data_IF_495447508923
#
_entry.id   IF_495447508923
#
_cell.length_a   1.000
_cell.length_b   1.000
_cell.length_c   1.000
_cell.angle_alpha   90.00
_cell.angle_beta   90.00
_cell.angle_gamma   90.00
#
_symmetry.space_group_name_H-M   'P 1'
#
loop_
_entity.id
_entity.type
_entity.pdbx_description
1 polymer ?
#
# COMPACT_ATOMS: atom_id res chain seq x y z
N UNK A 1 0.54 -2.95 24.43
CA UNK A 1 0.59 -4.46 23.22
C UNK A 1 0.85 -3.89 21.95
N UNK A 2 0.29 -2.41 21.68
CA UNK A 2 0.51 -2.63 20.34
C UNK A 2 1.98 -1.96 19.69
N UNK A 3 2.79 -2.09 20.77
CA UNK A 3 4.61 -1.89 19.95
C UNK A 3 5.32 -2.94 20.63
N UNK A 4 4.48 -4.38 21.11
CA UNK A 4 5.15 -5.20 20.62
C UNK A 4 5.30 -5.71 19.59
N UNK A 5 3.93 -5.87 18.84
CA UNK A 5 3.97 -6.49 17.13
C UNK A 5 5.17 -5.85 16.86
N UNK A 6 5.55 -4.38 16.61
CA UNK A 6 6.49 -3.92 15.10
C UNK A 6 7.45 -4.56 15.89
N UNK A 7 7.95 -4.34 17.54
CA UNK A 7 9.37 -4.79 17.56
C UNK A 7 9.79 -6.37 17.34
N UNK A 8 8.59 -7.53 17.24
CA UNK A 8 8.96 -9.07 17.24
C UNK A 8 8.70 -9.09 15.77
N UNK A 9 8.22 -8.15 15.03
CA UNK A 9 7.49 -8.56 13.25
C UNK A 9 9.04 -7.78 13.09
N UNK A 10 9.34 -6.75 13.10
CA UNK A 10 10.59 -5.71 12.88
C UNK A 10 11.83 -6.66 12.49
N UNK A 11 12.35 -7.83 13.01
CA UNK A 11 13.44 -8.79 12.29
C UNK A 11 13.01 -9.49 11.19
N UNK A 12 11.71 -10.41 11.32
CA UNK A 12 11.59 -11.49 10.32
C UNK A 12 11.12 -10.21 8.81
N UNK A 13 10.39 -9.44 8.95
CA UNK A 13 9.72 -8.60 8.07
C UNK A 13 11.24 -7.88 7.53
N UNK A 14 12.28 -7.27 8.40
CA UNK A 14 14.04 -6.80 7.88
C UNK A 14 14.19 -7.77 6.83
N UNK A 15 14.76 -9.07 7.22
CA UNK A 15 14.81 -9.97 6.56
C UNK A 15 14.52 -10.26 5.14
N UNK A 16 13.26 -10.45 4.97
CA UNK A 16 11.99 -10.06 3.53
C UNK A 16 12.42 -9.46 2.77
N UNK A 17 12.57 -8.35 3.57
CA UNK A 17 12.55 -7.08 2.98
C UNK A 17 14.17 -6.81 2.23
N UNK A 18 15.46 -7.41 2.96
CA UNK A 18 16.62 -7.21 2.84
C UNK A 18 17.08 -8.39 1.20
N UNK A 19 16.22 -9.58 1.25
CA UNK A 19 16.11 -10.53 0.27
C UNK A 19 15.50 -10.11 -0.96
N UNK A 20 14.26 -9.46 -0.73
CA UNK A 20 13.44 -9.28 -1.79
C UNK A 20 12.67 -7.94 -2.56
N UNK A 21 13.68 -7.00 -1.55
CA UNK A 21 13.01 -5.29 -1.77
C UNK A 21 11.81 -5.12 -1.21
N UNK A 22 11.21 -6.04 -0.86
CA UNK A 22 9.41 -6.02 -0.74
C UNK A 22 8.92 -5.85 0.73
N UNK A 23 8.25 -4.60 0.89
CA UNK A 23 7.94 -4.35 2.28
C UNK A 23 6.56 -4.89 2.65
N UNK A 24 6.80 -6.07 3.75
CA UNK A 24 5.34 -6.48 3.95
C UNK A 24 4.83 -5.81 5.17
N UNK A 25 2.91 -5.32 5.03
CA UNK A 25 2.49 -4.39 5.30
C UNK A 25 1.89 -5.35 6.78
N UNK A 26 1.43 -4.94 7.77
CA UNK A 26 1.06 -5.48 8.94
C UNK A 26 -0.30 -5.23 9.25
N UNK A 27 -0.72 -4.30 8.16
CA UNK A 27 -1.77 -3.57 8.87
C UNK A 27 -3.06 -4.41 9.33
N UNK A 28 -3.33 -5.68 8.30
CA UNK A 28 -4.75 -6.55 8.08
C UNK A 28 -4.88 -6.77 9.67
N UNK A 29 -3.27 -7.51 10.21
CA UNK A 29 -2.75 -8.48 11.35
C UNK A 29 -3.20 -7.74 12.16
N UNK A 30 -2.70 -6.51 12.38
CA UNK A 30 -3.26 -5.36 13.79
C UNK A 30 -4.74 -4.71 13.54
N UNK A 31 -5.02 -4.95 12.58
CA UNK A 31 -6.84 -4.78 12.70
C UNK A 31 -7.55 -5.68 13.06
N UNK A 32 -7.29 -7.24 12.34
CA UNK A 32 -7.86 -8.19 13.39
C UNK A 32 -7.47 -8.02 14.67
N UNK A 33 -6.05 -7.83 15.15
CA UNK A 33 -6.32 -8.14 16.88
C UNK A 33 -7.19 -7.14 17.37
N UNK A 34 -6.64 -5.85 16.87
CA UNK A 34 -7.91 -4.74 17.73
C UNK A 34 -9.21 -4.90 17.89
N UNK A 35 -9.54 -5.34 16.52
CA UNK A 35 -11.24 -5.89 16.47
C UNK A 35 -11.57 -6.66 16.75
N UNK A 36 -10.94 -7.64 16.99
CA UNK A 36 -11.43 -8.89 18.61
C UNK A 36 -11.06 -8.41 19.98
N UNK A 37 -10.17 -7.43 20.29
CA UNK A 37 -10.14 -6.93 21.37
C UNK A 37 -11.13 -5.63 22.09
N UNK A 38 -11.62 -4.56 20.86
CA UNK A 38 -12.19 -3.62 21.18
C UNK A 38 -13.09 -3.52 20.09
N UNK A 39 -14.22 -4.06 19.86
CA UNK A 39 -15.11 -4.33 18.96
C UNK A 39 -15.92 -2.82 18.68
N UNK A 40 -16.20 -2.45 18.06
CA UNK A 40 -17.03 -0.94 18.08
C UNK A 40 -16.56 0.17 18.15
N UNK A 41 -15.14 0.41 18.40
CA UNK A 41 -14.26 1.65 18.48
C UNK A 41 -13.07 1.80 17.42
N UNK A 42 -13.89 2.62 16.06
CA UNK A 42 -13.42 2.76 15.16
C UNK A 42 -11.55 3.86 15.80
N UNK A 43 -12.07 4.47 16.19
CA UNK A 43 -11.11 5.52 16.76
C UNK A 43 -9.53 4.93 17.24
N UNK A 44 -10.21 3.69 17.96
CA UNK A 44 -9.22 2.93 19.00
C UNK A 44 -8.18 2.14 18.19
N UNK A 45 -9.04 1.70 17.22
CA UNK A 45 -8.64 0.91 15.90
C UNK A 45 -7.03 1.54 15.17
N UNK A 46 -7.94 2.44 14.59
CA UNK A 46 -6.91 3.55 14.17
C UNK A 46 -5.50 4.02 14.69
N UNK A 47 -5.74 4.21 15.80
CA UNK A 47 -4.77 4.53 16.56
C UNK A 47 -3.90 3.21 17.12
N UNK A 48 -4.42 2.12 17.16
CA UNK A 48 -3.21 1.06 17.27
C UNK A 48 -2.68 0.28 15.75
N UNK A 49 -3.35 0.67 14.94
CA UNK A 49 -2.63 0.36 13.50
C UNK A 49 -1.71 1.26 13.10
N UNK A 50 -1.88 2.96 13.67
CA UNK A 50 -0.82 3.58 13.45
C UNK A 50 -0.10 3.25 14.36
N UNK A 51 0.31 2.65 15.83
CA UNK A 51 1.38 2.26 16.35
C UNK A 51 2.36 0.70 16.57
N UNK A 52 0.85 0.16 15.59
CA UNK A 52 1.15 -1.60 15.23
C UNK A 52 1.84 -1.65 13.92
N UNK A 53 2.18 -0.71 13.26
CA UNK A 53 2.78 -1.09 11.93
C UNK A 53 3.62 0.36 11.94
N UNK A 54 3.53 1.58 12.09
CA UNK A 54 4.20 2.64 11.52
C UNK A 54 5.32 3.00 12.23
N UNK A 55 5.57 2.18 13.23
CA UNK A 55 7.15 1.98 13.55
C UNK A 55 8.02 1.02 13.37
N UNK A 56 7.34 0.13 12.57
CA UNK A 56 8.26 -1.20 12.24
C UNK A 56 8.51 -0.30 10.79
N UNK A 57 7.66 -0.08 10.05
CA UNK A 57 7.87 0.90 8.76
C UNK A 57 8.89 1.77 8.66
N UNK A 58 8.92 2.66 9.55
CA UNK A 58 9.86 4.17 9.81
C UNK A 58 11.09 3.01 10.45
N UNK A 59 11.17 2.28 11.25
CA UNK A 59 12.13 1.58 11.84
C UNK A 59 13.01 0.94 10.64
N UNK A 60 12.48 0.16 9.64
CA UNK A 60 12.68 -0.56 7.94
C UNK A 60 13.95 0.42 7.69
N UNK A 61 13.18 1.58 6.91
CA UNK A 61 13.37 2.70 6.41
C UNK A 61 14.95 3.18 6.90
N UNK A 62 14.67 3.67 8.33
CA UNK A 62 16.13 4.13 9.34
C UNK A 62 17.01 2.98 9.17
N UNK A 63 16.75 1.48 8.97
CA UNK A 63 18.26 0.89 9.15
C UNK A 63 18.49 0.68 7.69
N UNK A 64 17.86 0.81 6.63
CA UNK A 64 17.89 1.11 5.38
C UNK A 64 19.30 2.39 4.72
N UNK A 65 19.04 3.23 5.60
CA UNK A 65 19.36 4.75 5.63
C UNK A 65 20.73 4.70 6.08
N UNK A 66 20.65 4.03 7.54
CA UNK A 66 22.42 3.62 8.30
C UNK A 66 22.79 2.82 7.54
N UNK A 67 22.23 1.65 6.76
CA UNK A 67 23.27 0.88 6.16
C UNK A 67 23.84 1.88 4.48
N UNK A 68 23.41 2.64 3.82
CA UNK A 68 23.41 3.70 3.10
C UNK A 68 24.33 4.69 3.50
N UNK A 69 24.53 5.29 4.98
CA UNK A 69 25.61 6.32 5.43
C UNK A 69 26.81 5.80 6.35
N UNK A 70 26.83 3.92 6.53
CA UNK A 70 27.80 3.13 6.60
C UNK A 70 28.66 2.83 5.32
N UNK A 71 28.33 2.62 4.13
CA UNK A 71 28.74 2.53 2.79
C UNK A 71 29.53 4.16 2.53
N UNK A 72 28.61 5.39 3.22
CA UNK A 72 29.23 6.27 2.38
C UNK A 72 30.35 6.84 3.44
N UNK A 73 30.38 5.97 4.65
CA UNK A 73 31.09 6.57 5.75
C UNK A 73 31.20 7.72 6.48
N UNK A 74 29.30 7.98 6.67
CA UNK A 74 29.11 9.27 7.62
C UNK A 74 28.61 8.41 8.93
N UNK A 75 29.25 9.17 10.04
CA UNK A 75 29.03 8.38 11.52
C UNK A 75 27.70 8.60 11.91
N UNK A 76 27.03 7.50 12.72
CA UNK A 76 25.69 6.76 12.86
C UNK A 76 25.66 7.71 13.39
N UNK A 77 25.65 8.52 14.59
CA UNK A 77 24.97 9.49 15.34
C UNK A 77 24.46 10.98 14.67
N UNK A 78 25.43 11.58 13.56
CA UNK A 78 24.53 11.90 12.80
C UNK A 78 23.54 11.61 11.96
N UNK A 79 23.90 10.16 11.44
CA UNK A 79 22.26 10.49 10.60
C UNK A 79 21.50 9.99 11.62
N UNK A 80 21.20 9.74 12.55
CA UNK A 80 20.58 9.53 13.47
C UNK A 80 19.90 11.11 13.77
N UNK A 81 20.35 12.28 14.08
CA UNK A 81 20.00 13.17 14.11
C UNK A 81 19.69 14.37 13.30
N UNK A 82 20.05 13.52 11.80
CA UNK A 82 19.43 14.26 10.52
C UNK A 82 18.52 13.58 10.39
N UNK A 83 18.06 12.30 10.49
CA UNK A 83 16.88 11.77 9.95
C UNK A 83 15.88 12.06 11.22
N UNK A 84 16.00 12.16 12.39
CA UNK A 84 14.94 13.03 13.10
C UNK A 84 14.75 14.08 13.05
N UNK A 85 15.61 14.99 12.66
CA UNK A 85 15.61 16.34 12.37
C UNK A 85 14.62 16.49 10.97
N UNK A 86 14.52 15.53 10.30
CA UNK A 86 13.73 15.46 9.11
C UNK A 86 12.31 14.42 9.43
N UNK A 87 12.64 13.72 10.36
CA UNK A 87 11.27 13.39 10.63
C UNK A 87 10.50 14.79 11.42
N UNK A 88 10.55 15.15 12.23
CA UNK A 88 9.50 16.03 12.72
C UNK A 88 9.34 16.25 12.14
N UNK A 89 10.50 17.30 11.16
CA UNK A 89 10.12 18.77 10.23
C UNK A 89 9.18 18.30 9.19
N UNK A 90 9.26 16.72 8.46
CA UNK A 90 8.12 16.35 7.74
C UNK A 90 6.56 16.03 8.62
N UNK A 91 6.78 15.48 9.80
CA UNK A 91 5.68 15.89 10.49
C UNK A 91 4.85 17.16 10.56
N UNK A 92 5.75 18.19 11.00
CA UNK A 92 4.36 19.42 11.03
C UNK A 92 4.40 19.87 9.45
N UNK A 93 5.22 20.27 8.50
CA UNK A 93 4.66 20.71 7.23
C UNK A 93 3.51 19.72 7.14
N UNK A 94 3.56 18.31 6.63
CA UNK A 94 2.18 17.57 6.69
C UNK A 94 1.13 17.86 6.77
N UNK A 95 1.07 18.07 8.06
CA UNK A 95 0.18 19.02 8.89
C UNK A 95 -0.68 20.02 8.52
N UNK A 96 0.39 21.22 8.13
CA UNK A 96 0.29 22.52 7.91
C UNK A 96 -0.05 22.29 6.57
N UNK A 97 0.21 21.68 5.66
CA UNK A 97 -0.34 21.62 3.78
C UNK A 97 -1.38 20.84 4.07
N UNK A 98 -1.65 19.86 4.76
CA UNK A 98 -3.38 18.99 4.90
C UNK A 98 -4.19 19.87 5.60
N UNK A 99 -4.05 20.97 6.36
CA UNK A 99 -4.91 21.81 6.78
C UNK A 99 -5.37 22.59 6.18
N UNK A 100 -4.15 23.27 5.27
CA UNK A 100 -4.27 24.48 4.31
C UNK A 100 -5.22 23.61 2.96
N UNK A 101 -4.91 22.69 2.76
CA UNK A 101 -5.55 22.31 1.26
C UNK A 101 -7.13 22.02 1.90
N UNK A 102 -6.88 21.32 3.11
CA UNK A 102 -8.99 21.55 3.51
C UNK A 102 -9.69 22.70 3.05
N UNK A 103 -8.33 23.78 3.79
CA UNK A 103 -8.94 24.83 3.73
C UNK A 103 -9.08 26.07 2.78
N UNK A 104 -8.40 25.40 1.68
CA UNK A 104 -7.85 26.27 -0.10
C UNK A 104 -9.13 26.05 -0.68
N UNK A 105 -8.87 24.26 -0.92
CA UNK A 105 -9.78 23.46 -1.79
C UNK A 105 -11.61 23.18 -1.27
N UNK A 106 -12.28 23.89 -1.96
CA UNK A 106 -13.62 22.90 -1.83
C UNK A 106 -13.86 21.89 -2.29
N UNK A 107 -14.43 21.56 -1.71
CA UNK A 107 -15.15 19.76 -2.23
C UNK A 107 -13.94 19.30 -2.37
N UNK A 108 -13.01 19.35 -1.82
CA UNK A 108 -11.93 17.70 -1.07
C UNK A 108 -12.30 16.70 -0.63
N UNK A 109 -11.62 15.85 -1.84
CA UNK A 109 -12.07 14.37 -1.14
C UNK A 109 -13.23 14.15 -1.57
N UNK A 110 -14.65 14.85 -2.26
CA UNK A 110 -15.72 14.28 -2.74
C UNK A 110 -15.26 13.74 -3.99
N UNK A 111 -16.37 12.81 -4.79
CA UNK A 111 -16.15 12.29 -6.07
C UNK A 111 -15.95 13.45 -7.36
N UNK A 112 -16.74 14.26 -6.92
CA UNK A 112 -17.73 15.74 -8.01
C UNK A 112 -16.76 16.64 -8.13
N UNK A 113 -15.33 16.37 -7.38
CA UNK A 113 -14.28 17.67 -7.27
C UNK A 113 -13.58 18.20 -8.94
N UNK A 114 -13.96 19.31 -9.06
CA UNK A 114 -13.18 19.49 -10.27
C UNK A 114 -11.82 19.80 -10.33
N UNK A 115 -10.98 19.69 -9.61
CA UNK A 115 -9.39 19.00 -9.36
C UNK A 115 -8.95 17.64 -9.34
N UNK A 116 -9.82 16.99 -9.01
CA UNK A 116 -9.83 15.45 -9.13
C UNK A 116 -9.01 15.38 -7.67
N UNK A 117 -9.01 15.80 -6.49
CA UNK A 117 -8.33 15.30 -5.14
C UNK A 117 -9.60 14.23 -4.21
N UNK A 118 -9.55 13.16 -5.05
CA UNK A 118 -10.32 12.21 -4.57
C UNK A 118 -10.02 11.31 -3.13
N UNK A 119 -9.15 11.57 -2.79
CA UNK A 119 -8.55 11.25 -1.29
C UNK A 119 -8.43 9.54 -1.16
N UNK A 120 -7.88 8.73 -2.29
CA UNK A 120 -8.28 7.07 -2.36
C UNK A 120 -7.66 6.50 -1.77
N UNK A 121 -6.46 6.62 -1.07
CA UNK A 121 -6.05 6.33 0.31
C UNK A 121 -6.72 6.38 1.53
N UNK A 122 -6.86 7.71 1.68
CA UNK A 122 -8.23 8.10 2.84
C UNK A 122 -9.25 7.95 3.06
N UNK A 123 -9.99 7.57 2.05
CA UNK A 123 -11.15 6.42 1.72
C UNK A 123 -11.27 4.70 2.22
N UNK A 124 -10.20 4.78 1.52
CA UNK A 124 -9.51 3.13 1.64
C UNK A 124 -9.19 2.66 3.35
N UNK A 125 -8.99 3.60 3.96
CA UNK A 125 -7.98 3.49 5.42
C UNK A 125 -9.48 3.77 6.48
N UNK A 126 -10.29 4.88 6.03
CA UNK A 126 -11.59 4.63 6.62
C UNK A 126 -12.40 3.72 6.79
N UNK A 127 -12.45 3.26 5.24
CA UNK A 127 -13.60 2.36 5.03
C UNK A 127 -12.73 0.65 6.15
N UNK A 128 -11.39 0.55 5.75
CA UNK A 128 -11.23 -0.29 6.33
C UNK A 128 -11.23 -0.13 7.87
N UNK A 129 -11.47 1.30 8.83
CA UNK A 129 -11.56 1.28 10.07
C UNK A 129 -13.33 1.01 10.55
N UNK A 130 -14.23 1.38 9.52
CA UNK A 130 -15.32 0.67 9.35
C UNK A 130 -15.60 -0.99 9.12
N UNK A 131 -14.73 -1.34 8.59
CA UNK A 131 -14.69 -3.39 8.41
C UNK A 131 -14.06 -3.75 9.66
N UNK A 132 -13.13 -3.14 10.24
CA UNK A 132 -12.26 -3.54 10.96
C UNK A 132 -12.60 -3.37 12.49
N UNK A 133 -13.25 -1.98 12.63
CA UNK A 133 -13.18 -1.52 14.12
C UNK A 133 -14.54 -0.99 14.84
N UNK A 134 -15.96 -0.92 13.49
CA UNK A 134 -17.03 -0.79 13.82
C UNK A 134 -17.74 -2.18 13.89
N UNK A 135 -18.01 -2.58 13.09
CA UNK A 135 -18.57 -4.47 12.35
C UNK A 135 -17.71 -5.50 13.27
N UNK A 136 -16.54 -5.32 13.06
CA UNK A 136 -15.53 -5.81 14.08
C UNK A 136 -15.11 -7.06 13.09
N UNK A 137 -13.97 -8.11 13.18
CA UNK A 137 -13.55 -9.31 12.75
C UNK A 137 -14.70 -10.21 13.03
N UNK A 138 -15.09 -10.66 14.47
CA UNK A 138 -16.10 -11.56 14.37
C UNK A 138 -17.54 -11.77 14.48
N UNK A 139 -17.63 -10.28 13.85
CA UNK A 139 -18.66 -10.48 12.83
C UNK A 139 -18.81 -11.03 11.49
N UNK A 140 -17.87 -10.47 11.03
CA UNK A 140 -17.11 -10.98 9.38
C UNK A 140 -16.74 -12.12 9.20
N UNK A 141 -15.87 -12.53 10.24
CA UNK A 141 -15.44 -13.68 9.94
C UNK A 141 -15.48 -14.60 11.16
N UNK A 142 -16.37 -14.85 11.73
CA UNK A 142 -16.97 -15.47 12.98
C UNK A 142 -17.71 -16.36 12.17
N UNK A 143 -18.33 -17.66 13.31
CA UNK A 143 -18.69 -18.73 12.42
C UNK A 143 -19.67 -18.49 11.79
N UNK A 144 -21.13 -17.23 11.73
CA UNK A 144 -22.04 -16.91 10.94
C UNK A 144 -21.54 -15.74 10.37
N UNK A 145 -20.72 -15.65 9.91
CA UNK A 145 -20.31 -14.21 9.26
C UNK A 145 -19.80 -14.51 7.75
N UNK A 146 -20.02 -13.90 6.61
CA UNK A 146 -20.02 -14.17 5.49
C UNK A 146 -19.01 -14.69 5.01
N UNK A 147 -18.01 -13.67 5.51
CA UNK A 147 -16.73 -14.07 5.52
C UNK A 147 -15.97 -14.74 5.98
N UNK A 148 -16.44 -15.67 6.97
CA UNK A 148 -15.62 -16.98 7.56
C UNK A 148 -14.40 -17.47 6.74
N UNK A 149 -15.05 -18.43 5.03
CA UNK A 149 -13.92 -18.93 4.47
C UNK A 149 -12.59 -18.05 4.44
N UNK A 150 -11.93 -17.05 4.77
CA UNK A 150 -10.81 -16.04 4.16
C UNK A 150 -9.97 -16.38 4.84
N UNK A 151 -10.60 -17.04 6.19
CA UNK A 151 -9.48 -17.41 7.33
C UNK A 151 -8.81 -18.47 6.89
N UNK A 152 -9.38 -19.37 6.02
CA UNK A 152 -8.57 -20.18 5.67
C UNK A 152 -7.25 -19.57 4.47
N UNK A 153 -7.35 -18.80 4.11
CA UNK A 153 -6.06 -18.21 3.38
C UNK A 153 -4.93 -17.72 4.54
N UNK A 154 -4.94 -18.05 5.95
CA UNK A 154 -4.00 -17.35 6.76
C UNK A 154 -3.33 -19.10 6.63
N UNK A 155 -3.91 -20.29 6.41
CA UNK A 155 -3.51 -21.79 6.68
C UNK A 155 -2.82 -21.91 5.06
N UNK A 156 -3.31 -21.79 4.01
CA UNK A 156 -2.94 -21.18 2.69
C UNK A 156 -1.38 -20.00 2.89
N UNK A 157 -1.56 -19.40 3.26
CA UNK A 157 -0.02 -18.77 3.31
C UNK A 157 1.09 -19.46 4.19
N UNK A 158 0.36 -19.87 5.52
CA UNK A 158 1.43 -20.68 6.48
C UNK A 158 2.05 -21.88 5.65
N UNK A 159 1.05 -22.96 5.19
CA UNK A 159 1.37 -23.80 3.95
C UNK A 159 1.98 -23.80 3.05
N UNK A 160 2.03 -22.33 2.15
CA UNK A 160 2.54 -22.35 0.83
C UNK A 160 4.34 -22.15 1.05
N UNK A 161 5.12 -21.61 1.92
CA UNK A 161 6.53 -21.61 2.40
C UNK A 161 6.58 -23.28 2.35
N UNK A 162 6.10 -23.50 3.34
CA UNK A 162 6.73 -24.96 3.35
C UNK A 162 6.52 -25.95 2.04
N UNK A 163 5.68 -25.58 1.34
CA UNK A 163 5.73 -26.35 -0.09
C UNK A 163 6.57 -25.99 -1.04
N UNK A 164 6.57 -24.65 -0.98
CA UNK A 164 8.15 -24.01 -1.63
C UNK A 164 8.88 -24.68 -1.41
N UNK A 165 9.33 -24.61 0.14
CA UNK A 165 11.02 -25.29 0.71
C UNK A 165 11.27 -26.76 0.14
N UNK A 166 9.39 -27.77 0.34
CA UNK A 166 9.78 -28.95 -0.38
C UNK A 166 10.11 -29.27 -1.69
N UNK A 167 9.35 -28.23 -2.65
CA UNK A 167 9.58 -28.33 -3.71
C UNK A 167 11.14 -27.88 -4.46
N UNK A 168 11.15 -27.10 -3.45
CA UNK A 168 13.10 -26.62 -3.71
C UNK A 168 14.02 -27.66 -3.75
N UNK A 169 13.83 -28.51 -2.80
CA UNK A 169 14.41 -29.58 -1.93
C UNK A 169 14.59 -31.05 -2.95
N UNK A 170 13.22 -31.33 -3.61
CA UNK A 170 12.94 -32.25 -4.06
C UNK A 170 13.31 -31.73 -5.66
N UNK A 171 13.11 -30.63 -6.38
CA UNK A 171 13.66 -30.65 -7.24
C UNK A 171 14.77 -29.48 -7.83
N UNK A 172 15.74 -29.44 -7.32
CA UNK A 172 16.69 -28.25 -7.15
C UNK A 172 17.24 -27.53 -8.86
N UNK A 173 16.94 -28.83 -9.60
CA UNK A 173 17.11 -28.07 -10.94
C UNK A 173 16.27 -27.26 -11.81
N UNK A 174 14.65 -27.25 -11.49
CA UNK A 174 13.29 -26.49 -11.29
C UNK A 174 13.11 -25.07 -11.46
N UNK A 175 12.57 -24.45 -12.17
CA UNK A 175 11.96 -23.30 -11.57
C UNK A 175 11.63 -22.91 -10.85
N UNK A 176 10.55 -23.73 -10.13
CA UNK A 176 10.52 -23.90 -8.63
C UNK A 176 11.41 -22.88 -8.01
N UNK A 177 12.96 -22.99 -8.14
CA UNK A 177 13.76 -21.81 -7.44
C UNK A 177 13.14 -20.43 -7.31
N UNK A 178 12.75 -20.10 -7.90
CA UNK A 178 12.49 -19.04 -8.18
C UNK A 178 11.35 -18.29 -7.66
N UNK A 179 10.29 -19.25 -7.18
CA UNK A 179 9.09 -18.81 -6.78
C UNK A 179 8.88 -18.85 -4.97
N UNK A 180 8.60 -16.96 -4.89
CA UNK A 180 8.87 -16.83 -3.41
C UNK A 180 7.36 -16.23 -2.93
N UNK A 181 6.92 -16.99 -1.82
CA UNK A 181 5.37 -17.14 -1.20
C UNK A 181 4.85 -15.53 -1.10
N UNK A 182 6.11 -15.16 -0.49
CA UNK A 182 6.22 -13.56 0.21
C UNK A 182 5.71 -13.03 -1.03
N UNK A 183 6.63 -13.03 -2.14
CA UNK A 183 6.38 -11.88 -3.52
C UNK A 183 4.99 -12.41 -3.93
N UNK A 184 4.94 -13.39 -4.05
CA UNK A 184 2.97 -13.74 -4.99
C UNK A 184 2.13 -12.77 -3.91
N UNK A 185 1.44 -13.42 -2.41
CA UNK A 185 0.71 -12.61 -2.20
C UNK A 185 1.38 -11.16 -1.61
N UNK A 186 2.37 -10.82 -1.36
CA UNK A 186 2.55 -9.13 -1.32
C UNK A 186 1.80 -8.75 -2.34
N UNK A 187 2.07 -9.06 -3.48
CA UNK A 187 1.94 -7.94 -5.13
C UNK A 187 0.50 -7.93 -4.82
N UNK A 188 -0.61 -8.53 -4.22
CA UNK A 188 -1.67 -7.72 -3.90
C UNK A 188 -2.12 -6.97 -3.03
N UNK A 189 -1.05 -6.60 -2.19
CA UNK A 189 -1.24 -5.76 -0.88
C UNK A 189 -2.05 -4.39 -1.14
N UNK A 190 -1.65 -3.85 -2.54
CA UNK A 190 -1.84 -2.48 -2.99
C UNK A 190 -3.56 -2.50 -3.82
N UNK A 191 -4.27 -3.78 -3.79
CA UNK A 191 -5.72 -3.30 -3.86
C UNK A 191 -6.64 -3.33 -2.44
N UNK A 192 -7.30 -2.25 -2.47
CA UNK A 192 -7.30 -1.10 -3.21
C UNK A 192 -6.52 -0.20 -2.21
N UNK A 193 -5.63 0.64 -3.29
CA UNK A 193 -6.38 1.16 -4.38
C UNK A 193 -5.72 1.11 -6.01
N UNK A 194 -5.00 0.37 -5.85
CA UNK A 194 -4.10 0.59 -7.53
C UNK A 194 -5.08 -0.61 -8.10
N UNK A 195 -5.22 0.29 -9.57
CA UNK A 195 -6.02 -0.78 -10.44
C UNK A 195 -5.37 -1.77 -11.19
N UNK A 196 -6.69 -2.84 -11.99
CA UNK A 196 -5.54 -3.32 -12.75
C UNK A 196 -4.24 -2.55 -14.09
N UNK A 197 -4.60 -1.60 -14.34
CA UNK A 197 -3.79 -0.83 -15.20
C UNK A 197 -2.65 -0.60 -14.58
N UNK A 198 -2.77 0.13 -13.10
CA UNK A 198 -1.47 -0.13 -12.48
C UNK A 198 -0.60 -0.84 -12.30
N UNK A 199 -1.44 -2.16 -12.15
CA UNK A 199 -0.32 -3.82 -11.77
C UNK A 199 0.19 -3.92 -13.41
N UNK A 200 -0.39 -3.61 -14.69
CA UNK A 200 0.09 -4.18 -15.83
C UNK A 200 0.86 -3.30 -15.97
N UNK A 201 1.06 -2.03 -15.58
CA UNK A 201 1.85 -0.97 -15.97
C UNK A 201 2.88 -1.55 -15.53
N UNK A 202 2.88 -1.76 -13.83
CA UNK A 202 4.24 -2.27 -13.40
C UNK A 202 5.02 -3.53 -14.32
N UNK A 203 4.02 -4.28 -14.45
CA UNK A 203 4.47 -5.53 -14.88
C UNK A 203 5.41 -5.29 -16.29
N UNK A 204 4.60 -4.65 -17.44
CA UNK A 204 5.01 -3.88 -18.09
C UNK A 204 6.35 -3.34 -18.45
N UNK A 205 6.90 -2.59 -17.14
CA UNK A 205 7.73 -1.13 -17.27
C UNK A 205 9.27 -2.64 -16.58
N UNK A 206 8.43 -3.16 -15.41
CA UNK A 206 9.43 -4.25 -14.81
C UNK A 206 10.14 -5.46 -15.68
N UNK A 207 9.64 -5.92 -17.26
CA UNK A 207 9.70 -7.04 -17.94
C UNK A 207 10.49 -5.95 -18.97
N UNK A 208 10.13 -4.65 -19.49
CA UNK A 208 11.02 -4.29 -19.82
C UNK A 208 12.79 -3.90 -19.45
N UNK A 209 12.75 -3.37 -18.48
CA UNK A 209 14.10 -2.90 -17.54
C UNK A 209 14.47 -4.35 -17.32
N UNK A 210 13.98 -5.14 -16.56
CA UNK A 210 14.56 -6.35 -15.69
C UNK A 210 14.57 -7.49 -16.94
N UNK A 211 14.15 -7.68 -17.85
CA UNK A 211 14.01 -8.55 -18.67
C UNK A 211 14.86 -8.68 -19.96
N UNK A 212 14.29 -7.76 -20.58
CA UNK A 212 15.03 -7.21 -21.95
C UNK A 212 15.65 -6.24 -22.22
N UNK A 213 16.02 -5.21 -21.02
CA UNK A 213 16.94 -4.71 -21.06
C UNK A 213 18.17 -5.18 -20.77
N UNK A 214 17.53 -5.69 -19.49
CA UNK A 214 19.41 -6.81 -18.90
C UNK A 214 19.76 -7.63 -19.59
N UNK A 215 19.03 -8.47 -20.18
CA UNK A 215 19.59 -9.91 -21.09
C UNK A 215 20.48 -9.05 -22.32
N UNK A 216 20.11 -8.42 -22.98
CA UNK A 216 20.32 -7.21 -24.53
C UNK A 216 21.69 -6.42 -23.59
N UNK A 217 21.22 -5.67 -23.09
CA UNK A 217 22.82 -4.34 -22.67
C UNK A 217 22.83 -4.65 -21.25
N UNK A 218 23.12 -5.71 -20.57
CA UNK A 218 23.71 -5.85 -19.17
C UNK A 218 24.81 -4.52 -18.69
N UNK A 219 25.98 -4.40 -19.69
CA UNK A 219 26.72 -3.03 -19.33
C UNK A 219 26.06 -2.17 -18.75
N UNK A 220 25.07 -1.71 -19.62
CA UNK A 220 24.23 -0.16 -19.65
C UNK A 220 23.31 -0.52 -18.34
N UNK A 221 22.67 -1.47 -18.04
CA UNK A 221 21.78 -1.94 -16.71
C UNK A 221 22.76 -2.00 -15.69
N UNK A 222 23.65 -2.30 -15.27
CA UNK A 222 24.28 -2.43 -13.86
C UNK A 222 24.74 -1.25 -13.56
N UNK A 223 25.14 -0.09 -14.50
CA UNK A 223 25.98 1.12 -14.37
C UNK A 223 24.79 2.19 -13.84
N UNK A 224 23.58 2.33 -15.04
CA UNK A 224 22.58 3.33 -15.25
C UNK A 224 21.61 2.85 -14.53
N UNK A 225 20.70 1.66 -14.57
CA UNK A 225 19.39 1.69 -14.41
C UNK A 225 18.66 2.28 -13.10
N UNK A 226 20.14 1.77 -11.62
CA UNK A 226 19.57 2.87 -10.70
C UNK A 226 19.27 4.32 -10.87
N UNK A 227 20.12 5.04 -11.80
CA UNK A 227 20.17 6.71 -11.65
C UNK A 227 19.11 6.73 -12.99
N UNK A 228 18.48 5.78 -13.61
CA UNK A 228 17.45 6.37 -14.69
C UNK A 228 16.23 6.49 -13.70
N UNK A 229 15.89 5.07 -12.93
CA UNK A 229 14.96 4.74 -12.16
C UNK A 229 15.15 6.14 -11.38
N UNK A 230 15.75 6.77 -10.58
CA UNK A 230 15.42 7.81 -9.40
C UNK A 230 15.77 9.24 -10.16
N UNK A 231 16.08 9.46 -11.75
CA UNK A 231 15.88 10.39 -12.61
C UNK A 231 14.07 10.40 -12.76
N UNK A 232 13.62 9.26 -13.20
CA UNK A 232 12.15 8.91 -13.10
C UNK A 232 11.39 9.71 -12.45
N UNK A 233 11.50 9.20 -11.19
CA UNK A 233 11.09 9.48 -9.39
C UNK A 233 11.08 10.98 -9.37
N UNK A 234 12.41 11.79 -9.18
CA UNK A 234 12.44 12.93 -9.61
C UNK A 234 11.54 13.56 -10.98
N UNK A 235 11.85 13.29 -12.03
CA UNK A 235 11.19 14.17 -12.98
C UNK A 235 9.75 13.81 -12.52
N UNK A 236 9.05 12.60 -12.04
CA UNK A 236 7.46 12.83 -11.74
C UNK A 236 7.78 14.15 -10.85
N UNK A 237 7.93 14.14 -9.39
CA UNK A 237 8.26 14.81 -8.61
C UNK A 237 8.25 16.35 -9.19
N UNK A 238 8.38 17.08 -10.15
CA UNK A 238 9.16 17.92 -10.24
C UNK A 238 7.67 18.39 -11.32
N UNK A 239 7.94 17.31 -12.30
CA UNK A 239 6.28 17.71 -13.25
C UNK A 239 4.90 17.64 -11.74
N UNK A 240 4.95 17.19 -11.35
CA UNK A 240 3.85 17.26 -10.43
C UNK A 240 3.76 18.42 -9.43
N UNK A 241 4.73 19.12 -9.13
CA UNK A 241 4.55 20.47 -8.38
C UNK A 241 4.82 21.71 -9.71
N UNK A 242 4.72 21.60 -10.81
CA UNK A 242 4.75 22.35 -11.80
C UNK A 242 3.10 22.12 -12.20
N UNK A 243 2.91 20.96 -12.17
CA UNK A 243 1.34 21.35 -12.64
C UNK A 243 0.27 21.43 -11.42
N UNK A 244 0.84 21.45 -10.34
CA UNK A 244 0.28 21.94 -9.31
C UNK A 244 0.29 23.79 -9.20
N UNK A 245 1.01 24.05 -9.46
CA UNK A 245 1.26 25.89 -9.71
C UNK A 245 0.42 26.08 -10.14
N UNK A 246 0.77 25.45 -11.44
CA UNK A 246 0.49 25.73 -13.14
C UNK A 246 -1.39 26.03 -13.54
N UNK A 247 -1.39 24.49 -13.06
CA UNK A 247 -2.86 24.00 -13.67
C UNK A 247 -3.85 24.18 -12.50
N UNK A 248 -3.81 23.29 -10.81
CA UNK A 248 -4.54 23.16 -10.17
C UNK A 248 -4.84 24.25 -9.19
N UNK A 249 -3.60 25.18 -8.97
CA UNK A 249 -3.55 26.35 -8.45
C UNK A 249 -4.57 27.31 -8.76
N UNK A 250 -4.25 27.72 -10.35
CA UNK A 250 -5.29 28.66 -10.48
C UNK A 250 -6.61 28.79 -11.30
N UNK A 251 -6.98 27.15 -10.85
CA UNK A 251 -7.75 26.45 -11.29
C UNK A 251 -8.46 26.64 -12.85
N UNK A 252 -7.27 26.15 -13.74
CA UNK A 252 -7.47 26.39 -15.17
C UNK A 252 -7.43 24.50 -15.55
N UNK A 253 -8.34 24.62 -16.48
CA UNK A 253 -8.86 23.46 -16.86
C UNK A 253 -7.86 22.58 -17.80
N UNK A 254 -7.68 21.75 -17.66
CA UNK A 254 -6.21 21.10 -18.28
C UNK A 254 -6.50 20.73 -19.85
N UNK A 255 -6.08 20.23 -20.95
CA UNK A 255 -6.58 20.41 -21.68
C UNK A 255 -6.73 19.10 -22.45
N UNK A 256 -8.22 19.09 -23.11
CA UNK A 256 -8.66 17.84 -23.65
C UNK A 256 -8.03 16.42 -24.79
N UNK A 257 -7.76 15.61 -24.38
CA UNK A 257 -7.46 14.75 -25.04
C UNK A 257 -7.15 13.61 -24.99
N UNK A 258 -6.84 12.44 -26.01
CA UNK A 258 -7.10 11.18 -25.42
C UNK A 258 -7.02 10.12 -24.35
N UNK A 259 -5.64 11.13 -23.34
CA UNK A 259 -5.20 10.24 -22.32
C UNK A 259 -6.03 10.54 -21.17
N UNK A 260 -6.86 12.28 -21.21
CA UNK A 260 -7.34 12.33 -20.00
C UNK A 260 -8.94 11.97 -20.38
N UNK A 261 -8.72 11.98 -21.24
CA UNK A 261 -10.94 11.42 -21.74
C UNK A 261 -11.21 9.85 -21.43
N UNK A 262 -10.07 9.45 -22.13
CA UNK A 262 -10.22 7.58 -21.77
C UNK A 262 -10.31 7.16 -20.31
N UNK A 263 -9.64 7.60 -19.52
CA UNK A 263 -10.12 7.11 -18.32
C UNK A 263 -10.90 7.63 -17.49
N UNK A 264 -11.72 8.37 -17.68
CA UNK A 264 -13.24 9.13 -17.10
C UNK A 264 -14.59 8.21 -17.83
N UNK A 265 -13.83 7.43 -19.27
CA UNK A 265 -15.11 6.78 -20.21
C UNK A 265 -15.22 5.13 -19.49
N UNK A 266 -14.03 4.92 -18.78
CA UNK A 266 -13.85 3.58 -17.97
C UNK A 266 -15.07 2.82 -17.41
N UNK A 267 -15.53 1.84 -17.40
CA UNK A 267 -16.53 1.14 -16.18
C UNK A 267 -16.30 1.10 -14.91
N UNK A 268 -15.09 1.51 -14.80
CA UNK A 268 -14.36 1.57 -12.92
C UNK A 268 -14.40 2.93 -12.90
N UNK A 269 -14.53 4.35 -13.96
CA UNK A 269 -14.31 5.17 -13.59
C UNK A 269 -16.14 5.56 -13.22
N UNK A 270 -16.65 5.32 -14.16
CA UNK A 270 -18.29 4.97 -14.08
C UNK A 270 -18.63 4.81 -12.75
N UNK A 271 -18.42 3.86 -12.34
CA UNK A 271 -18.87 2.92 -11.26
C UNK A 271 -19.97 2.05 -12.03
N UNK A 272 -19.80 2.08 -12.55
CA UNK A 272 -20.87 0.83 -13.43
C UNK A 272 -20.26 -0.96 -13.95
N UNK A 273 -18.94 -0.97 -13.26
CA UNK A 273 -18.78 -1.91 -12.69
C UNK A 273 -19.23 -3.14 -11.82
N UNK A 274 -20.39 -3.26 -11.68
CA UNK A 274 -21.41 -3.76 -11.05
C UNK A 274 -21.60 -5.37 -11.32
N UNK A 275 -21.01 -6.54 -10.90
CA UNK A 275 -21.36 -7.72 -11.42
C UNK A 275 -22.46 -8.04 -10.91
N UNK A 276 -22.90 -7.87 -9.81
CA UNK A 276 -24.46 -8.52 -9.27
C UNK A 276 -25.22 -7.11 -8.26
N UNK A 277 -26.92 -7.24 -9.04
CA UNK A 277 -27.57 -6.23 -8.87
C UNK A 277 -28.66 -7.38 -8.25
N UNK A 278 -28.97 -6.50 -6.82
CA UNK A 278 -29.65 -7.19 -5.87
C UNK A 278 -30.83 -7.54 -6.29
N UNK A 279 -31.52 -8.25 -6.18
CA UNK A 279 -33.44 -8.00 -6.59
C UNK A 279 -33.73 -7.04 -5.38
N UNK A 280 -35.00 -6.60 -5.90
CA UNK A 280 -35.55 -5.09 -5.25
C UNK A 280 -36.57 -5.79 -4.01
N UNK A 281 -35.57 -5.54 -3.12
CA UNK A 281 -35.84 -6.23 -1.87
C UNK A 281 -34.97 -7.34 -0.77
N UNK A 282 -34.15 -7.79 -1.84
CA UNK A 282 -33.08 -8.29 -1.15
C UNK A 282 -31.69 -7.33 -0.79
N UNK A 283 -30.78 -7.67 0.72
CA UNK A 283 -30.42 -6.98 1.21
C UNK A 283 -28.45 -7.14 1.18
N UNK A 284 -27.51 -6.71 0.84
CA UNK A 284 -26.32 -7.24 0.72
C UNK A 284 -25.59 -7.79 2.15
N UNK A 285 -26.31 -8.72 2.84
CA UNK A 285 -25.87 -8.96 4.12
C UNK A 285 -27.41 -9.43 5.09
N UNK A 286 -27.29 -9.94 6.39
CA UNK A 286 -28.25 -10.43 7.35
C UNK A 286 -29.35 -9.46 7.12
N UNK A 287 -30.66 -9.32 8.00
CA UNK A 287 -32.22 -8.58 7.96
C UNK A 287 -31.41 -7.15 8.72
N UNK A 288 -31.86 -6.56 8.70
CA UNK A 288 -31.38 -5.03 9.93
C UNK A 288 -32.43 -5.82 11.02
N UNK A 289 -31.71 -6.06 12.26
CA UNK A 289 -32.23 -6.26 13.54
C UNK A 289 -32.09 -7.77 14.01
N UNK A 290 -31.19 -8.46 12.68
CA UNK A 290 -30.73 -10.29 12.96
C UNK A 290 -29.35 -9.84 13.90
N UNK A 291 -28.73 -8.45 14.03
CA UNK A 291 -27.30 -8.57 15.04
C UNK A 291 -27.21 -8.36 16.49
N UNK A 292 -27.60 -9.30 16.90
CA UNK A 292 -27.51 -9.65 18.40
C UNK A 292 -25.93 -10.47 18.45
#
# INVERSE_FOLDING_TARGET
MAYLLPVIFMIPIGIVQAISNFQIGLNVITEVIVGFMLPGKPIAMMLFKAYGYMPMYQGLLFTQDLKLGHYMKVPPRVMMIAQGVGTVWAGVVNVAVMEWAFGAIKDMCEPDNKNGFICPTGRSAFNSSVIFGVIGPARIFGKDGFYKNFLWMFLVGAVTPVLFYTLHRMFPKSGARYLSAPLIFGGVLFIPPATPLTYLSWVMVGMTFNYVIRKKYEGWWKQYNYLTSGGMDLGLAICLIIMFFAVSLPQRTFPDWWGTTVVANTMDSMGTAVQTVMKKGETFGPPKGSWS
#
